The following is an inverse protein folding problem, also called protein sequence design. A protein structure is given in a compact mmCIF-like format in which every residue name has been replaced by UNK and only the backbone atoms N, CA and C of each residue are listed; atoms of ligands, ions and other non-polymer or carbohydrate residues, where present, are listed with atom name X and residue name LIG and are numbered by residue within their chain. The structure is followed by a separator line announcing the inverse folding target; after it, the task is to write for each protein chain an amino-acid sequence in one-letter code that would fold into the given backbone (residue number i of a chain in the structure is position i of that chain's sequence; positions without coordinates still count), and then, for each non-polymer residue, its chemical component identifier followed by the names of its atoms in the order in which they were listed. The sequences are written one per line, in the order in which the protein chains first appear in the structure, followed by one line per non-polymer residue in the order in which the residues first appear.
data_IF_946001076843
#
_entry.id   IF_946001076843
#
_cell.length_a   1.000
_cell.length_b   1.000
_cell.length_c   1.000
_cell.angle_alpha   90.00
_cell.angle_beta   90.00
_cell.angle_gamma   90.00
#
_symmetry.space_group_name_H-M   'P 1'
#
loop_
_entity.id
_entity.type
_entity.pdbx_description
1 polymer ?
#
# COMPACT_ATOMS: atom_id res chain seq x y z
N UNK A 1 -18.84 0.78 -2.97
CA UNK A 1 -18.27 -0.61 -4.12
C UNK A 1 -19.20 -1.68 -3.92
N UNK A 2 -19.56 -2.46 -5.27
CA UNK A 2 -20.32 -3.49 -4.81
C UNK A 2 -19.35 -4.88 -4.54
N UNK A 3 -20.06 -5.65 -3.48
CA UNK A 3 -19.86 -6.11 -2.54
C UNK A 3 -19.10 -7.76 -3.85
N UNK A 4 -18.08 -8.13 -3.68
CA UNK A 4 -17.58 -8.97 -4.64
C UNK A 4 -17.35 -10.50 -3.83
N UNK A 5 -18.51 -10.79 -4.48
CA UNK A 5 -18.62 -12.40 -3.95
C UNK A 5 -17.60 -13.45 -4.44
N UNK A 6 -16.78 -14.29 -3.34
CA UNK A 6 -16.33 -14.96 -3.22
C UNK A 6 -16.34 -16.31 -3.46
N UNK A 7 -16.01 -17.52 -4.50
CA UNK A 7 -16.33 -18.84 -4.33
C UNK A 7 -16.13 -19.30 -3.24
N UNK A 8 -15.20 -19.15 -2.58
CA UNK A 8 -13.99 -20.06 -1.75
C UNK A 8 -13.78 -19.01 -0.30
N UNK A 9 -13.33 -19.09 0.95
CA UNK A 9 -12.17 -18.61 1.67
C UNK A 9 -11.18 -18.19 0.85
N UNK A 10 -10.83 -19.43 0.33
CA UNK A 10 -9.28 -19.33 -0.45
C UNK A 10 -9.01 -18.80 -1.37
N UNK A 11 -10.13 -18.18 -2.42
CA UNK A 11 -10.13 -17.18 -3.51
C UNK A 11 -10.43 -15.63 -2.80
N UNK A 12 -10.98 -15.46 -1.56
CA UNK A 12 -11.39 -14.21 -0.48
C UNK A 12 -9.65 -13.87 -0.34
N UNK A 13 -8.93 -15.14 0.40
CA UNK A 13 -7.25 -14.46 0.46
C UNK A 13 -6.60 -14.49 -0.40
N UNK A 14 -6.09 -15.26 -1.31
CA UNK A 14 -5.79 -14.90 -2.70
C UNK A 14 -5.90 -13.18 -3.19
N UNK A 15 -7.46 -13.31 -3.44
CA UNK A 15 -7.93 -11.82 -4.31
C UNK A 15 -7.01 -10.60 -2.91
N UNK A 16 -7.43 -10.73 -1.49
CA UNK A 16 -6.69 -9.62 -0.28
C UNK A 16 -5.42 -9.31 -0.91
N UNK A 17 -4.70 -10.93 -0.74
CA UNK A 17 -3.29 -10.64 -1.30
C UNK A 17 -2.54 -9.92 -2.57
N UNK A 18 -3.69 -9.98 -3.59
CA UNK A 18 -3.30 -9.24 -4.88
C UNK A 18 -3.59 -8.12 -4.59
N UNK A 19 -4.63 -7.34 -4.15
CA UNK A 19 -5.16 -6.35 -3.81
C UNK A 19 -3.91 -5.51 -2.88
N UNK A 20 -3.25 -6.26 -1.64
CA UNK A 20 -2.27 -5.84 -0.89
C UNK A 20 -1.16 -5.71 -1.59
N UNK A 21 -0.47 -6.80 -2.49
CA UNK A 21 0.68 -6.52 -3.31
C UNK A 21 0.68 -5.35 -4.43
N UNK A 22 -0.53 -5.06 -4.80
CA UNK A 22 -0.82 -4.01 -6.04
C UNK A 22 -1.10 -2.50 -5.12
N UNK A 23 -1.24 -2.65 -4.44
CA UNK A 23 -1.13 -1.58 -3.90
C UNK A 23 -0.43 -0.93 -3.27
N UNK A 24 0.57 -2.01 -2.49
CA UNK A 24 2.22 -1.52 -2.32
C UNK A 24 2.69 -1.06 -3.32
N UNK A 25 2.85 -1.67 -4.47
CA UNK A 25 3.89 -1.33 -5.52
C UNK A 25 3.46 -0.08 -6.40
N UNK A 26 2.05 0.43 -6.14
CA UNK A 26 1.02 1.77 -6.76
C UNK A 26 1.82 2.89 -5.33
N UNK A 27 1.62 2.36 -4.68
CA UNK A 27 2.32 3.49 -3.29
C UNK A 27 4.01 4.09 -3.56
N UNK A 28 5.13 2.81 -3.77
CA UNK A 28 5.97 2.96 -4.28
C UNK A 28 6.67 3.99 -5.48
N UNK A 29 5.88 3.38 -6.85
CA UNK A 29 5.98 3.94 -7.70
C UNK A 29 5.30 5.77 -7.44
N UNK A 30 4.10 6.07 -6.75
CA UNK A 30 3.71 7.29 -6.35
C UNK A 30 5.15 8.20 -5.72
N UNK A 31 5.78 7.39 -4.44
CA UNK A 31 6.91 7.98 -3.95
C UNK A 31 8.27 8.39 -4.83
N UNK A 32 8.28 7.35 -5.80
CA UNK A 32 9.19 7.28 -6.80
C UNK A 32 9.07 8.51 -7.55
N UNK A 33 8.08 9.08 -8.36
CA UNK A 33 7.38 9.88 -8.82
C UNK A 33 8.09 10.73 -8.01
N UNK A 34 7.95 11.23 -6.79
CA UNK A 34 8.27 12.12 -5.70
C UNK A 34 9.30 12.43 -5.07
N UNK A 35 10.26 11.47 -5.86
CA UNK A 35 11.61 11.32 -5.70
C UNK A 35 11.93 10.84 -3.69
N UNK A 36 11.35 10.16 -3.70
CA UNK A 36 11.30 9.53 -2.41
C UNK A 36 11.93 7.84 -2.62
N UNK A 37 13.06 8.14 -2.27
CA UNK A 37 13.68 6.40 -2.32
C UNK A 37 13.14 5.84 -1.05
N UNK A 38 12.48 4.60 -1.32
CA UNK A 38 11.71 3.54 -0.78
C UNK A 38 11.53 2.46 -1.20
N UNK A 39 12.10 0.93 -0.01
CA UNK A 39 12.14 -0.15 -0.30
C UNK A 39 10.98 -0.46 0.53
N UNK A 40 10.61 -2.38 -0.42
CA UNK A 40 9.56 -3.25 0.09
C UNK A 40 10.04 -4.08 0.74
N UNK A 41 9.94 -4.41 2.06
CA UNK A 41 10.22 -5.35 2.74
C UNK A 41 10.33 -6.97 2.36
N UNK A 42 11.06 -7.95 2.14
CA UNK A 42 10.95 -9.20 2.27
C UNK A 42 10.02 -9.91 3.83
N UNK A 43 8.72 -10.51 3.01
CA UNK A 43 8.13 -11.56 3.97
C UNK A 43 6.87 -11.45 3.78
N UNK A 44 5.23 -11.69 4.44
CA UNK A 44 4.06 -11.48 5.01
C UNK A 44 3.64 -11.41 6.29
N UNK A 45 4.27 -10.25 6.68
CA UNK A 45 3.91 -9.50 7.98
C UNK A 45 2.02 -9.27 8.23
N UNK A 46 1.54 -9.45 9.33
CA UNK A 46 0.12 -9.66 9.30
C UNK A 46 -0.14 -7.84 9.86
N UNK A 47 1.12 -7.24 10.59
CA UNK A 47 1.38 -5.83 11.04
C UNK A 47 1.57 -5.11 9.69
N UNK A 48 2.07 -5.47 8.65
CA UNK A 48 1.43 -4.37 7.15
C UNK A 48 3.16 -4.93 6.92
N UNK A 49 3.30 -4.26 5.28
CA UNK A 49 4.93 -3.96 5.01
C UNK A 49 5.45 -2.66 5.44
N UNK A 50 6.88 -3.13 5.94
CA UNK A 50 7.30 -1.84 6.04
C UNK A 50 8.07 -0.98 5.37
N UNK A 51 7.36 0.32 5.07
CA UNK A 51 8.11 1.48 4.00
C UNK A 51 9.58 1.60 4.81
N UNK A 52 10.48 1.45 4.18
CA UNK A 52 12.34 2.10 4.57
C UNK A 52 12.36 3.47 3.88
N UNK A 53 12.17 4.70 4.67
CA UNK A 53 12.65 6.04 3.79
C UNK A 53 13.12 6.51 4.41
N UNK A 54 14.15 7.38 4.24
CA UNK A 54 14.79 8.54 5.08
C UNK A 54 14.26 9.49 6.03
N UNK A 55 14.90 9.21 7.42
CA UNK A 55 14.11 10.53 8.70
C UNK A 55 13.94 11.57 7.73
N UNK A 56 14.61 12.84 6.95
CA UNK A 56 14.01 13.73 6.37
C UNK A 56 12.65 13.88 5.49
N UNK A 57 11.99 12.67 4.95
CA UNK A 57 10.84 12.52 3.82
C UNK A 57 10.21 12.25 4.73
N UNK A 58 9.93 11.88 6.22
CA UNK A 58 8.58 11.06 6.81
C UNK A 58 7.73 12.42 7.03
N UNK A 59 8.01 13.54 7.18
CA UNK A 59 6.34 14.30 6.83
C UNK A 59 5.93 14.38 5.44
N UNK A 60 6.73 14.10 4.43
CA UNK A 60 6.14 14.23 3.18
C UNK A 60 5.76 12.79 3.03
N UNK A 61 5.98 11.78 3.29
CA UNK A 61 5.56 10.29 2.94
C UNK A 61 4.28 10.38 3.91
N UNK A 62 4.07 11.00 4.74
CA UNK A 62 2.77 11.40 5.74
C UNK A 62 1.69 12.16 4.94
N UNK A 63 2.23 13.18 4.55
CA UNK A 63 1.19 14.08 4.10
C UNK A 63 0.68 13.61 2.45
N UNK A 64 1.54 12.76 1.45
CA UNK A 64 0.99 11.87 0.44
C UNK A 64 -0.18 10.93 0.58
N UNK A 65 0.42 10.14 1.88
CA UNK A 65 -0.66 9.15 2.58
C UNK A 65 -1.65 9.99 2.66
N UNK A 66 -1.86 10.87 3.26
CA UNK A 66 -3.10 11.55 4.17
C UNK A 66 -3.95 12.12 2.23
N UNK A 67 -3.07 12.47 1.95
CA UNK A 67 -3.37 13.00 0.17
C UNK A 67 -4.57 11.75 -0.41
N UNK A 68 -4.11 10.32 -0.48
CA UNK A 68 -4.24 9.18 -1.08
C UNK A 68 -5.75 9.21 -0.35
N UNK A 69 -5.49 8.53 0.74
CA UNK A 69 -6.48 8.44 1.43
C UNK A 69 -7.99 9.48 1.60
N UNK A 70 -7.82 10.57 1.84
CA UNK A 70 -8.62 11.88 1.48
C UNK A 70 -9.18 11.83 0.17
N UNK A 71 -8.86 11.56 -1.17
CA UNK A 71 -8.99 10.99 -2.14
C UNK A 71 -10.04 9.47 -2.55
N UNK A 72 -9.17 8.62 -1.88
CA UNK A 72 -9.87 7.23 -2.57
C UNK A 72 -10.96 7.27 -1.11
N UNK A 73 -11.28 7.42 -0.23
CA UNK A 73 -11.89 7.13 1.23
C UNK A 73 -12.16 8.31 1.99
N UNK A 74 -13.11 9.42 1.30
CA UNK A 74 -13.98 10.35 1.64
C UNK A 74 -14.40 10.00 2.97
#
# INVERSE_FOLDING_TARGET
MPKKEFPTDEDRMIYNLEVHRDLIKWVIEKMAKEGIPCKITKGNSSKGDILIIKPEDASRVKDIIRQIQSKYNP
#
